data_IF_987106508368
#
_entry.id   IF_987106508368
#
_cell.length_a   1.000
_cell.length_b   1.000
_cell.length_c   1.000
_cell.angle_alpha   90.00
_cell.angle_beta   90.00
_cell.angle_gamma   90.00
#
_symmetry.space_group_name_H-M   'P 1'
#
loop_
_entity.id
_entity.type
_entity.pdbx_description
1 polymer ?
#
# COMPACT_ATOMS: atom_id res chain seq x y z
N UNK A 1 32.63 -21.37 -22.39
CA UNK A 1 31.49 -19.42 -21.94
C UNK A 1 30.81 -20.32 -20.93
N UNK A 2 31.01 -21.38 -20.54
CA UNK A 2 29.85 -22.31 -19.91
C UNK A 2 29.98 -21.99 -18.40
N UNK A 3 31.27 -22.62 -17.68
CA UNK A 3 31.56 -22.23 -16.07
C UNK A 3 30.94 -21.17 -15.46
N UNK A 4 31.23 -19.54 -15.66
CA UNK A 4 31.32 -18.68 -15.22
C UNK A 4 29.87 -18.14 -15.10
N UNK A 5 28.97 -18.77 -15.95
CA UNK A 5 27.56 -18.51 -15.48
C UNK A 5 26.81 -19.86 -14.67
N UNK A 6 27.29 -20.86 -14.42
CA UNK A 6 26.81 -21.87 -13.22
C UNK A 6 27.49 -21.41 -12.00
N UNK A 7 28.81 -21.11 -11.96
CA UNK A 7 29.34 -20.65 -10.51
C UNK A 7 28.90 -19.39 -10.12
N UNK A 8 28.44 -18.13 -11.07
CA UNK A 8 27.84 -17.30 -10.36
C UNK A 8 26.04 -17.32 -9.84
N UNK A 9 25.31 -18.39 -10.58
CA UNK A 9 24.08 -18.43 -10.34
C UNK A 9 24.32 -19.14 -8.91
N UNK A 10 25.26 -19.82 -8.37
CA UNK A 10 25.43 -20.53 -7.17
C UNK A 10 25.63 -19.89 -6.48
N UNK A 11 26.62 -19.10 -6.25
CA UNK A 11 26.70 -17.76 -5.71
C UNK A 11 25.51 -16.88 -5.09
N UNK A 12 24.54 -16.36 -6.49
CA UNK A 12 23.64 -15.89 -5.98
C UNK A 12 22.19 -16.97 -5.13
N UNK A 13 22.35 -17.99 -5.56
CA UNK A 13 21.43 -18.86 -4.59
C UNK A 13 22.00 -19.12 -2.98
N UNK A 14 23.06 -18.79 -2.96
CA UNK A 14 23.79 -18.97 -1.57
C UNK A 14 23.83 -17.74 -0.39
N UNK A 15 23.82 -16.13 -1.45
CA UNK A 15 23.29 -15.17 -1.07
C UNK A 15 21.67 -15.10 -0.76
N UNK A 16 21.56 -15.40 -1.46
CA UNK A 16 19.72 -15.87 -1.17
C UNK A 16 19.62 -16.39 -0.16
N UNK A 17 19.93 -17.67 -0.23
CA UNK A 17 19.46 -18.04 1.66
C UNK A 17 19.90 -18.08 2.45
N UNK A 18 21.12 -17.29 2.64
CA UNK A 18 21.75 -16.25 3.66
C UNK A 18 20.88 -15.61 4.03
N UNK A 19 20.58 -14.40 3.00
CA UNK A 19 19.11 -13.40 3.20
C UNK A 19 18.17 -13.93 3.73
N UNK A 20 17.53 -15.37 3.33
CA UNK A 20 16.43 -15.98 3.84
C UNK A 20 16.40 -16.42 4.93
N UNK A 21 17.07 -16.67 5.55
CA UNK A 21 17.69 -17.15 7.02
C UNK A 21 18.16 -15.98 7.93
N UNK A 22 18.40 -14.80 7.20
CA UNK A 22 19.00 -14.13 8.37
C UNK A 22 16.88 -13.08 8.16
N UNK A 23 16.52 -12.70 7.56
CA UNK A 23 15.24 -12.57 7.21
C UNK A 23 14.75 -13.09 8.49
N UNK A 24 14.39 -14.35 8.12
CA UNK A 24 14.02 -15.61 9.44
C UNK A 24 13.99 -15.20 10.97
N UNK A 25 15.32 -15.34 11.41
CA UNK A 25 16.52 -14.68 12.54
C UNK A 25 15.68 -13.58 12.64
N UNK A 26 15.76 -12.30 12.11
CA UNK A 26 14.91 -10.65 12.29
C UNK A 26 13.62 -10.89 12.22
N UNK A 27 12.75 -12.01 11.92
CA UNK A 27 11.49 -11.70 11.96
C UNK A 27 10.76 -12.56 13.44
N UNK A 28 12.09 -13.71 13.49
CA UNK A 28 12.07 -14.41 14.86
C UNK A 28 12.54 -13.53 16.33
N UNK A 29 13.63 -12.55 16.08
CA UNK A 29 14.05 -10.90 17.24
C UNK A 29 12.22 -10.51 17.38
N UNK A 30 11.79 -10.59 16.19
CA UNK A 30 10.81 -9.24 15.97
C UNK A 30 9.50 -9.95 16.70
N UNK A 31 9.01 -10.84 16.68
CA UNK A 31 8.19 -11.90 17.65
C UNK A 31 8.66 -11.91 18.78
N UNK A 32 9.88 -12.18 19.10
CA UNK A 32 10.46 -12.93 20.11
C UNK A 32 11.27 -11.75 21.05
N UNK A 33 10.50 -11.10 21.39
CA UNK A 33 12.08 -10.24 22.22
C UNK A 33 12.21 -10.89 23.54
N UNK A 34 13.65 -10.80 23.53
CA UNK A 34 14.22 -11.37 25.16
C UNK A 34 14.29 -10.50 25.82
N UNK A 35 13.39 -11.02 27.53
CA UNK A 35 13.17 -10.04 28.22
C UNK A 35 14.73 -10.08 29.34
N UNK A 36 15.01 -9.37 30.12
CA UNK A 36 15.82 -8.90 30.52
C UNK A 36 16.61 -10.34 31.72
N UNK A 37 17.42 -10.61 31.49
CA UNK A 37 17.96 -11.57 32.54
C UNK A 37 18.14 -11.59 34.15
N UNK A 38 17.33 -12.56 34.77
CA UNK A 38 17.07 -11.94 36.22
C UNK A 38 18.40 -12.34 37.02
N UNK A 39 19.24 -12.81 37.20
CA UNK A 39 20.54 -12.32 37.03
C UNK A 39 21.17 -11.15 36.86
N UNK A 40 21.01 -10.18 36.22
CA UNK A 40 21.61 -8.60 36.40
C UNK A 40 20.54 -7.58 36.44
N UNK A 41 19.62 -7.47 37.27
CA UNK A 41 18.41 -6.92 37.59
C UNK A 41 19.12 -5.40 37.98
N UNK A 42 20.19 -4.86 38.03
CA UNK A 42 20.55 -3.61 37.77
C UNK A 42 20.66 -2.93 36.78
N UNK A 43 21.09 -3.78 35.24
CA UNK A 43 20.77 -3.42 34.68
C UNK A 43 19.77 -3.29 33.30
N UNK A 44 18.71 -3.44 33.87
CA UNK A 44 17.28 -3.83 33.65
C UNK A 44 16.36 -2.79 33.52
N UNK A 45 15.73 -1.87 32.71
CA UNK A 45 15.35 -1.01 32.61
C UNK A 45 13.90 -1.45 32.40
N UNK A 46 12.68 -1.12 33.56
CA UNK A 46 11.61 -1.56 34.25
C UNK A 46 10.56 -0.75 33.64
N UNK A 47 8.81 -0.94 33.28
CA UNK A 47 7.59 -0.37 33.61
C UNK A 47 7.30 0.88 34.19
N UNK A 48 7.40 2.07 34.01
CA UNK A 48 6.83 2.97 34.73
C UNK A 48 5.21 2.55 35.60
N UNK A 49 4.29 1.44 34.89
CA UNK A 49 2.92 0.92 34.38
C UNK A 49 3.08 -0.16 35.61
N UNK A 50 4.38 -1.15 36.41
CA UNK A 50 4.78 -2.11 37.14
C UNK A 50 4.57 -1.68 38.40
N UNK A 51 4.71 -0.46 38.91
CA UNK A 51 4.38 0.00 39.78
C UNK A 51 2.38 -0.18 40.68
N UNK A 52 2.24 0.09 39.35
CA UNK A 52 0.42 0.79 39.28
C UNK A 52 -0.05 2.22 40.28
N UNK A 53 0.85 3.52 39.49
CA UNK A 53 1.06 3.80 39.59
C UNK A 53 -0.64 4.71 39.50
N UNK A 54 -1.19 6.22 40.52
CA UNK A 54 -2.22 6.36 40.09
C UNK A 54 -2.63 7.56 38.88
N UNK A 55 -3.02 6.74 37.62
CA UNK A 55 -2.50 8.02 36.38
C UNK A 55 -4.23 8.44 36.17
N UNK A 56 -3.92 9.83 35.08
CA UNK A 56 -5.33 10.42 34.77
C UNK A 56 -4.85 10.71 33.25
N UNK A 57 -5.96 10.55 32.38
CA UNK A 57 -5.77 10.58 31.53
C UNK A 57 -6.82 11.95 31.05
N UNK A 58 -5.83 13.01 30.41
CA UNK A 58 -6.24 14.11 30.05
C UNK A 58 -6.62 14.73 28.27
N UNK A 59 -7.51 14.84 27.52
CA UNK A 59 -7.26 15.17 26.59
C UNK A 59 -7.90 16.38 26.17
N UNK A 60 -6.83 17.49 25.70
CA UNK A 60 -6.56 19.00 25.70
C UNK A 60 -7.20 19.55 24.55
N UNK A 61 -7.67 20.56 24.42
CA UNK A 61 -7.16 21.11 22.26
C UNK A 61 -6.81 22.12 22.33
N UNK A 62 -5.90 22.28 21.35
CA UNK A 62 -4.84 23.57 21.28
C UNK A 62 -5.21 23.66 19.56
N UNK A 63 -4.93 25.21 19.15
CA UNK A 63 -4.73 25.85 17.83
C UNK A 63 -3.53 25.05 17.37
N UNK A 64 -2.37 25.45 18.42
CA UNK A 64 -0.99 25.39 18.36
C UNK A 64 -0.38 24.13 19.18
N UNK A 65 0.19 23.15 18.96
CA UNK A 65 0.44 22.40 20.52
C UNK A 65 1.44 22.81 21.38
N UNK A 66 2.77 23.78 20.99
CA UNK A 66 3.45 24.80 21.54
C UNK A 66 3.27 25.95 22.04
N UNK A 67 2.57 26.67 22.06
CA UNK A 67 2.43 27.61 22.26
C UNK A 67 0.87 28.39 22.54
N UNK A 68 0.18 27.48 23.04
CA UNK A 68 -1.07 27.69 22.83
C UNK A 68 -2.20 27.91 23.73
N UNK A 69 -3.43 28.12 24.57
CA UNK A 69 -4.16 27.80 25.77
C UNK A 69 -4.62 26.42 25.38
N UNK A 70 -4.33 25.29 26.41
CA UNK A 70 -5.69 23.94 26.60
C UNK A 70 -6.81 24.20 27.11
N UNK A 71 -7.57 24.12 26.18
CA UNK A 71 -8.80 23.66 26.77
C UNK A 71 -8.87 22.12 26.68
N UNK A 72 -9.72 21.97 28.46
CA UNK A 72 -10.15 20.71 28.45
C UNK A 72 -10.77 20.26 27.93
N UNK A 73 -10.93 18.89 26.70
CA UNK A 73 -11.95 18.71 26.53
C UNK A 73 -12.15 16.52 26.93
N UNK A 74 -11.51 15.82 27.77
CA UNK A 74 -12.37 15.01 28.53
C UNK A 74 -10.81 14.89 29.48
N UNK A 75 -11.36 14.57 30.66
CA UNK A 75 -10.73 14.15 31.68
C UNK A 75 -11.01 12.49 32.43
N UNK A 76 -10.09 11.82 32.38
CA UNK A 76 -10.28 10.40 32.90
C UNK A 76 -9.48 10.22 34.17
N UNK A 77 -10.55 10.14 35.18
CA UNK A 77 -9.85 9.96 36.78
C UNK A 77 -10.60 8.74 37.38
N UNK A 78 -10.22 7.60 38.18
CA UNK A 78 -8.69 7.22 37.66
C UNK A 78 -8.67 6.37 36.35
N UNK A 79 -7.49 6.43 35.60
CA UNK A 79 -7.11 5.89 34.39
C UNK A 79 -6.88 4.47 34.93
N UNK A 80 -6.92 3.78 34.45
CA UNK A 80 -6.28 2.05 34.08
C UNK A 80 -6.16 1.83 32.98
N UNK A 81 -4.67 1.43 32.94
CA UNK A 81 -4.27 1.68 31.20
C UNK A 81 -4.79 0.05 30.22
N UNK A 82 -5.25 -0.92 31.77
CA UNK A 82 -5.35 -2.32 31.33
C UNK A 82 -7.34 -2.36 31.33
N UNK A 83 -7.70 -1.11 31.10
CA UNK A 83 -9.52 -1.16 30.84
C UNK A 83 -9.72 -0.36 29.73
N UNK A 84 -10.25 -0.97 28.26
CA UNK A 84 -10.86 -0.24 27.12
C UNK A 84 -12.00 0.60 27.73
N UNK A 85 -11.56 1.88 27.30
CA UNK A 85 -13.04 2.52 27.22
C UNK A 85 -13.39 3.27 26.03
N UNK A 86 -14.59 3.80 25.60
CA UNK A 86 -14.96 4.89 24.78
C UNK A 86 -16.24 5.77 25.33
N UNK A 87 -15.55 6.82 24.76
CA UNK A 87 -16.35 8.35 25.15
C UNK A 87 -16.51 9.38 24.26
N UNK A 88 -17.75 10.04 23.81
CA UNK A 88 -18.23 10.78 23.07
C UNK A 88 -17.88 11.89 23.66
N UNK A 89 -17.36 13.13 23.32
CA UNK A 89 -17.71 14.69 23.71
C UNK A 89 -17.43 15.74 22.65
N UNK A 90 -18.32 16.83 23.07
CA UNK A 90 -18.70 17.58 21.92
C UNK A 90 -17.63 18.81 22.56
N UNK A 91 -16.68 18.67 21.31
CA UNK A 91 -15.53 19.79 21.36
C UNK A 91 -16.14 21.05 20.87
N UNK A 92 -15.83 22.53 21.92
CA UNK A 92 -16.05 23.46 21.26
C UNK A 92 -14.43 24.08 20.29
N UNK A 93 -15.28 24.80 19.03
CA UNK A 93 -14.33 25.02 17.30
C UNK A 93 -14.12 26.25 18.05
N UNK A 94 -12.65 27.18 18.24
CA UNK A 94 -12.64 28.12 17.72
C UNK A 94 -13.10 29.10 16.69
N UNK A 95 -12.92 30.28 16.66
CA UNK A 95 -13.32 31.48 15.66
C UNK A 95 -12.46 30.90 14.28
N UNK A 96 -10.92 30.68 14.66
CA UNK A 96 -9.82 30.31 14.22
C UNK A 96 -9.87 29.22 13.41
N UNK A 97 -10.47 27.81 13.73
CA UNK A 97 -10.41 26.97 13.12
C UNK A 97 -11.65 27.02 12.13
N UNK A 98 -12.73 27.26 12.21
CA UNK A 98 -13.80 27.65 11.73
C UNK A 98 -13.49 29.05 10.36
N UNK A 99 -12.42 29.22 10.59
CA UNK A 99 -12.23 30.12 9.91
C UNK A 99 -10.75 29.46 8.79
N UNK A 100 -10.71 28.07 8.76
CA UNK A 100 -9.85 27.08 8.17
C UNK A 100 -8.64 27.41 9.08
N UNK A 101 -8.85 27.63 9.95
CA UNK A 101 -7.24 27.60 10.83
C UNK A 101 -6.95 26.04 11.72
N UNK A 102 -5.81 25.47 12.13
CA UNK A 102 -5.72 24.11 12.65
C UNK A 102 -5.81 24.13 13.98
N UNK A 103 -6.58 23.11 14.53
CA UNK A 103 -6.94 22.62 15.66
C UNK A 103 -6.51 21.13 15.75
N UNK A 104 -6.00 20.85 17.07
CA UNK A 104 -5.09 19.63 17.64
C UNK A 104 -5.42 18.84 18.78
N UNK A 105 -5.49 17.65 19.14
CA UNK A 105 -5.57 17.09 20.27
C UNK A 105 -4.92 16.72 21.31
N UNK A 106 -3.87 17.44 22.49
CA UNK A 106 -3.47 16.88 22.86
C UNK A 106 -3.25 16.07 23.83
N UNK A 107 -2.97 14.79 24.03
CA UNK A 107 -3.44 13.64 24.52
C UNK A 107 -2.47 13.91 26.04
N UNK A 108 -2.63 13.42 26.96
CA UNK A 108 -1.44 13.76 28.24
C UNK A 108 -1.99 12.83 28.95
N UNK A 109 -0.89 11.71 29.49
CA UNK A 109 -1.08 10.92 30.22
C UNK A 109 0.04 11.59 31.50
N UNK A 110 -0.19 11.28 32.89
CA UNK A 110 0.56 11.75 33.83
C UNK A 110 -0.18 11.72 35.42
N UNK A 111 0.48 12.30 35.86
CA UNK A 111 0.24 11.29 37.37
C UNK A 111 -1.30 12.14 38.07
N UNK A 112 -1.95 11.53 38.74
CA UNK A 112 -3.35 12.08 39.13
C UNK A 112 -2.80 12.65 40.44
N UNK A 113 -4.03 14.13 40.31
CA UNK A 113 -3.83 14.87 41.33
C UNK A 113 -2.55 15.81 41.04
N UNK A 114 -1.59 15.76 39.81
CA UNK A 114 -0.81 16.76 39.51
C UNK A 114 -1.31 17.21 38.04
N UNK A 115 -1.44 18.94 37.91
CA UNK A 115 -1.50 19.07 36.36
C UNK A 115 -0.49 18.64 35.49
N UNK A 116 -1.01 18.33 34.25
CA UNK A 116 0.00 18.08 33.32
C UNK A 116 1.41 18.62 33.16
N UNK A 117 1.35 19.77 32.69
CA UNK A 117 2.66 20.59 32.64
C UNK A 117 3.69 21.15 33.45
N UNK A 118 3.14 20.49 35.04
CA UNK A 118 3.87 20.54 36.51
C UNK A 118 4.80 18.88 36.82
N UNK A 119 4.60 18.10 35.72
CA UNK A 119 4.76 16.41 35.65
C UNK A 119 5.98 16.72 34.92
N UNK A 120 6.63 15.77 35.43
CA UNK A 120 8.21 15.94 34.83
C UNK A 120 7.91 14.14 34.08
N UNK A 121 7.41 13.18 34.61
CA UNK A 121 7.37 12.10 34.12
C UNK A 121 6.38 12.19 33.51
N UNK A 122 5.19 13.15 32.81
CA UNK A 122 4.28 12.90 31.64
C UNK A 122 4.67 12.09 30.18
N UNK A 123 4.03 12.15 29.64
CA UNK A 123 3.57 11.51 28.20
C UNK A 123 2.44 12.51 27.61
N UNK A 124 2.99 12.92 26.45
CA UNK A 124 1.81 14.31 25.70
C UNK A 124 2.19 13.28 24.17
N UNK A 125 1.23 13.48 23.53
CA UNK A 125 0.97 13.13 21.77
C UNK A 125 0.39 14.05 21.25
N UNK A 126 0.55 15.26 20.20
CA UNK A 126 -0.78 16.15 19.62
C UNK A 126 -1.18 15.49 18.26
N UNK A 127 -2.31 15.50 17.98
CA UNK A 127 -2.79 15.19 17.06
C UNK A 127 -3.80 15.92 16.33
N UNK A 128 -3.72 16.16 14.91
CA UNK A 128 -4.10 17.22 14.30
C UNK A 128 -6.29 16.81 13.93
N UNK A 129 -7.06 17.39 14.63
CA UNK A 129 -8.88 17.13 14.50
C UNK A 129 -9.00 17.86 12.82
N UNK A 130 -8.33 18.38 12.64
CA UNK A 130 -8.80 19.58 11.59
C UNK A 130 -7.53 18.66 10.26
N UNK A 131 -8.39 18.98 9.13
CA UNK A 131 -7.76 18.49 7.92
C UNK A 131 -7.77 19.28 6.82
N UNK A 132 -7.03 19.68 6.06
CA UNK A 132 -7.41 20.93 5.14
C UNK A 132 -7.98 20.26 3.61
N UNK A 133 -8.50 20.82 2.99
CA UNK A 133 -8.97 20.10 1.62
C UNK A 133 -8.32 20.06 0.48
N UNK A 134 -6.75 20.69 0.39
CA UNK A 134 -5.73 20.66 -0.69
C UNK A 134 -4.98 19.49 -0.02
N UNK A 135 -4.89 18.95 1.27
CA UNK A 135 -4.44 17.22 1.69
C UNK A 135 -5.14 15.88 1.21
N UNK A 136 -6.89 16.33 1.17
CA UNK A 136 -7.62 15.34 0.59
C UNK A 136 -7.16 15.29 -1.20
N UNK A 137 -7.02 16.55 -1.83
CA UNK A 137 -6.76 16.57 -3.04
C UNK A 137 -6.82 15.99 -4.54
N UNK A 138 -7.55 15.04 -4.32
CA UNK A 138 -7.81 13.99 -5.16
C UNK A 138 -9.15 13.57 -4.95
N UNK A 139 -10.51 14.15 -4.59
CA UNK A 139 -11.71 13.98 -4.17
C UNK A 139 -12.53 14.89 -5.20
N UNK A 140 -12.10 15.48 -6.12
CA UNK A 140 -12.80 16.37 -6.63
C UNK A 140 -12.46 16.52 -8.45
N UNK A 141 -12.03 14.98 -8.54
CA UNK A 141 -11.39 14.76 -9.82
C UNK A 141 -12.08 13.34 -10.47
N UNK A 142 -12.60 12.41 -9.38
CA UNK A 142 -13.65 11.43 -9.58
C UNK A 142 -15.17 11.21 -9.85
N UNK A 143 -15.89 12.13 -9.10
CA UNK A 143 -17.25 12.33 -9.27
C UNK A 143 -17.24 12.61 -10.64
N UNK A 144 -18.12 11.84 -11.76
CA UNK A 144 -18.41 12.03 -12.55
C UNK A 144 -19.69 12.93 -12.67
N UNK A 145 -19.81 13.90 -12.26
CA UNK A 145 -20.41 15.21 -12.49
C UNK A 145 -19.90 16.08 -13.27
N UNK A 146 -20.28 16.43 -14.22
CA UNK A 146 -20.41 17.81 -14.92
C UNK A 146 -20.86 18.53 -14.40
N UNK A 147 -20.31 19.52 -13.19
CA UNK A 147 -20.55 21.14 -12.75
C UNK A 147 -19.28 21.42 -12.41
N UNK A 148 -18.38 22.27 -13.19
CA UNK A 148 -17.80 23.21 -13.20
C UNK A 148 -17.91 23.97 -12.29
N UNK A 149 -18.50 24.15 -10.89
CA UNK A 149 -18.01 24.89 -9.92
C UNK A 149 -16.90 24.54 -9.23
N UNK A 150 -15.89 25.28 -9.11
CA UNK A 150 -14.89 25.77 -8.34
C UNK A 150 -15.57 25.30 -6.84
N UNK A 151 -15.46 24.10 -6.31
CA UNK A 151 -15.68 24.25 -4.76
C UNK A 151 -14.84 24.65 -4.20
N UNK A 152 -15.47 25.35 -3.08
CA UNK A 152 -14.23 25.96 -2.34
C UNK A 152 -13.58 25.19 -1.50
N UNK A 153 -12.25 25.55 -1.21
CA UNK A 153 -11.59 24.80 0.23
C UNK A 153 -12.36 24.57 0.88
N UNK A 154 -13.01 23.19 1.70
CA UNK A 154 -13.77 23.11 2.48
C UNK A 154 -13.34 22.35 3.93
N UNK A 155 -12.89 22.96 5.20
CA UNK A 155 -11.91 22.13 5.88
C UNK A 155 -12.87 20.49 6.71
N UNK A 156 -12.29 20.08 7.06
CA UNK A 156 -12.74 18.92 7.64
C UNK A 156 -12.31 18.32 8.94
N UNK A 157 -13.49 18.06 9.28
CA UNK A 157 -13.13 17.54 11.16
C UNK A 157 -13.03 15.52 11.09
N UNK A 158 -12.11 15.10 12.08
CA UNK A 158 -11.86 14.42 12.31
C UNK A 158 -12.63 13.93 13.59
N UNK A 159 -13.86 12.87 13.55
CA UNK A 159 -14.48 12.71 14.43
C UNK A 159 -14.09 11.29 15.87
N UNK A 160 -12.82 10.74 15.38
CA UNK A 160 -12.27 9.45 16.19
C UNK A 160 -11.40 10.15 16.65
N UNK A 161 -10.72 9.62 17.74
CA UNK A 161 -9.62 10.30 18.36
C UNK A 161 -9.42 8.34 19.18
N UNK A 162 -8.33 7.44 18.82
CA UNK A 162 -7.63 6.22 19.21
C UNK A 162 -6.55 6.16 19.62
N UNK A 163 -6.78 6.21 21.03
CA UNK A 163 -5.59 5.95 21.47
C UNK A 163 -4.87 4.76 22.27
N UNK A 164 -3.90 4.11 21.85
CA UNK A 164 -3.42 2.66 22.25
C UNK A 164 -2.05 3.28 23.59
N UNK A 165 -2.48 2.52 24.40
CA UNK A 165 -0.85 2.15 25.12
C UNK A 165 -0.68 0.82 25.47
N UNK A 166 0.76 0.94 25.09
CA UNK A 166 1.43 -0.66 25.46
C UNK A 166 1.06 -0.67 27.30
N UNK A 167 0.16 -1.62 27.42
CA UNK A 167 0.09 -1.94 28.77
C UNK A 167 0.72 -2.99 29.75
N UNK A 168 0.71 -4.08 28.83
CA UNK A 168 1.86 -5.11 28.96
C UNK A 168 3.17 -4.48 29.70
N UNK A 169 3.45 -5.15 30.77
CA UNK A 169 5.00 -4.70 31.37
C UNK A 169 5.97 -5.38 30.84
N UNK A 170 6.85 -4.96 30.37
CA UNK A 170 8.15 -6.10 29.24
C UNK A 170 9.42 -5.16 30.22
N UNK A 171 10.42 -6.32 30.45
CA UNK A 171 11.80 -5.65 30.71
C UNK A 171 12.67 -6.10 30.03
N UNK A 172 13.27 -4.61 29.89
CA UNK A 172 14.93 -4.99 28.56
C UNK A 172 16.39 -4.32 29.25
N UNK A 173 17.54 -4.94 28.62
CA UNK A 173 18.66 -4.22 29.19
C UNK A 173 18.42 -3.00 28.08
N UNK A 174 19.67 -2.68 28.38
CA UNK A 174 20.11 -1.02 27.35
C UNK A 174 20.62 -1.38 26.55
N UNK A 175 20.96 -2.49 25.91
CA UNK A 175 21.46 -2.80 24.55
C UNK A 175 20.14 -3.91 23.82
N UNK A 176 19.44 -4.24 24.70
CA UNK A 176 18.21 -5.19 24.11
C UNK A 176 17.15 -4.38 23.51
N UNK A 177 17.00 -2.99 23.73
CA UNK A 177 15.92 -2.74 23.19
C UNK A 177 15.85 -2.32 21.79
N UNK A 178 14.90 -2.72 20.60
CA UNK A 178 14.83 -2.62 19.26
C UNK A 178 14.77 -1.42 18.64
N UNK A 179 15.70 -1.47 17.42
CA UNK A 179 15.59 -0.06 17.36
C UNK A 179 14.26 0.84 16.62
N UNK A 180 13.67 -0.05 16.11
CA UNK A 180 11.75 0.82 15.90
C UNK A 180 11.05 1.35 17.23
N UNK A 181 12.17 0.78 18.63
CA UNK A 181 11.33 1.43 19.73
C UNK A 181 11.97 2.82 20.74
N UNK A 182 13.41 3.14 20.07
CA UNK A 182 14.26 3.95 20.63
C UNK A 182 13.06 5.65 20.33
N UNK A 183 12.64 5.38 19.45
CA UNK A 183 11.73 6.71 19.23
C UNK A 183 10.65 6.95 20.21
N UNK A 184 10.04 6.31 20.75
CA UNK A 184 8.64 6.13 21.36
C UNK A 184 9.06 6.16 23.11
N UNK A 185 10.93 5.48 23.45
CA UNK A 185 10.46 5.30 24.43
C UNK A 185 11.36 6.61 25.27
N UNK A 186 10.38 6.96 26.50
CA UNK A 186 11.09 8.08 27.34
C UNK A 186 11.99 7.11 28.45
N UNK A 187 12.66 7.75 28.85
CA UNK A 187 13.49 7.20 29.94
C UNK A 187 13.29 7.76 31.23
N UNK A 188 13.26 7.72 32.46
CA UNK A 188 13.04 8.37 33.68
C UNK A 188 14.03 7.53 34.76
N UNK A 189 14.66 8.08 35.51
CA UNK A 189 15.66 7.37 36.34
C UNK A 189 15.32 7.47 37.55
N UNK A 190 14.46 6.51 38.76
CA UNK A 190 14.27 6.82 39.84
C UNK A 190 15.29 6.23 41.08
N UNK A 191 16.26 6.71 41.73
CA UNK A 191 17.04 6.21 42.17
C UNK A 191 18.11 5.18 41.73
N UNK A 192 18.15 4.29 41.86
CA UNK A 192 18.78 3.44 41.32
C UNK A 192 18.04 1.96 40.36
N UNK A 193 16.82 2.77 40.32
CA UNK A 193 16.19 2.26 38.84
C UNK A 193 15.74 2.69 38.10
N UNK A 194 15.92 2.17 36.74
CA UNK A 194 15.88 2.65 35.41
C UNK A 194 14.52 2.36 34.83
N UNK A 195 13.38 3.54 34.49
CA UNK A 195 12.05 3.19 34.31
C UNK A 195 12.21 3.73 33.30
N UNK A 196 10.74 3.16 32.13
CA UNK A 196 10.50 3.82 30.88
C UNK A 196 9.47 4.29 31.08
N UNK A 197 8.98 5.82 30.77
CA UNK A 197 7.71 5.58 30.76
C UNK A 197 6.67 4.76 29.84
N UNK A 198 5.20 5.01 30.29
CA UNK A 198 4.12 4.57 29.30
C UNK A 198 4.08 4.73 27.48
N UNK A 199 4.49 3.99 26.54
CA UNK A 199 4.52 4.41 25.38
C UNK A 199 3.16 3.98 24.65
N UNK A 200 2.77 5.63 24.76
CA UNK A 200 1.72 5.78 23.62
C UNK A 200 1.99 6.15 22.64
N UNK A 201 0.35 6.19 21.87
CA UNK A 201 0.72 5.76 20.57
C UNK A 201 -0.70 6.18 19.97
N UNK A 202 -1.26 7.08 19.06
CA UNK A 202 -2.73 7.66 18.75
C UNK A 202 -2.61 6.96 17.41
N UNK A 203 -3.82 5.66 17.26
CA UNK A 203 -3.80 5.41 16.23
C UNK A 203 -4.38 5.91 14.79
N UNK A 204 -3.66 6.07 13.59
CA UNK A 204 -3.82 6.31 12.59
C UNK A 204 -4.17 5.53 11.84
N UNK A 205 -4.58 4.09 11.84
CA UNK A 205 -4.64 3.16 11.08
C UNK A 205 -5.96 3.01 11.13
N UNK A 206 -6.70 3.32 12.31
CA UNK A 206 -8.15 3.09 12.78
C UNK A 206 -9.02 4.07 11.69
N UNK A 207 -8.25 5.37 11.61
CA UNK A 207 -8.81 6.72 10.58
C UNK A 207 -9.47 6.69 9.37
N UNK A 208 -10.33 6.48 9.13
CA UNK A 208 -10.94 6.62 7.54
C UNK A 208 -10.82 7.79 6.76
N UNK A 209 -11.23 7.61 5.62
CA UNK A 209 -11.91 9.35 5.25
C UNK A 209 -12.79 10.04 4.61
N UNK A 210 -13.94 8.45 4.65
CA UNK A 210 -15.28 8.44 4.65
C UNK A 210 -15.85 8.47 6.50
N UNK A 211 -14.91 8.63 7.36
CA UNK A 211 -15.47 9.18 8.66
C UNK A 211 -15.57 10.77 8.45
N UNK A 212 -14.63 11.27 8.10
CA UNK A 212 -14.88 13.07 8.04
C UNK A 212 -16.15 14.07 7.55
N UNK A 213 -16.21 14.36 8.90
CA UNK A 213 -17.16 15.48 8.81
C UNK A 213 -16.75 17.41 8.09
N UNK A 214 -17.77 17.45 7.41
CA UNK A 214 -17.11 18.93 6.87
C UNK A 214 -18.12 20.08 7.75
N UNK A 215 -16.80 21.11 7.82
CA UNK A 215 -16.68 22.22 9.18
C UNK A 215 -17.79 23.54 8.28
N UNK A 216 -18.54 23.66 8.82
CA UNK A 216 -19.39 24.81 8.37
C UNK A 216 -18.40 26.27 9.70
N UNK A 217 -18.43 27.36 8.82
CA UNK A 217 -18.45 28.58 9.99
C UNK A 217 -19.20 28.67 10.83
N UNK A 218 -20.84 28.27 10.88
CA UNK A 218 -21.48 27.97 11.55
C UNK A 218 -21.64 26.98 12.67
N UNK A 219 -20.81 26.07 12.50
CA UNK A 219 -20.88 24.55 13.62
C UNK A 219 -19.36 25.63 14.97
N UNK A 220 -20.18 25.66 15.95
CA UNK A 220 -19.03 26.11 17.35
C UNK A 220 -19.22 24.63 18.02
N UNK A 221 -19.68 23.27 17.71
CA UNK A 221 -19.79 22.42 18.96
C UNK A 221 -19.49 20.77 17.68
N UNK A 222 -18.69 20.10 17.91
CA UNK A 222 -18.47 18.90 17.11
C UNK A 222 -18.07 17.74 17.73
N UNK A 223 -18.80 16.33 17.24
CA UNK A 223 -18.62 15.37 18.45
C UNK A 223 -17.44 15.28 17.89
N UNK A 224 -16.48 14.29 19.32
CA UNK A 224 -15.31 13.81 19.77
C UNK A 224 -15.30 12.64 20.51
N UNK A 225 -15.47 11.40 19.67
CA UNK A 225 -15.56 10.22 20.22
C UNK A 225 -14.02 9.65 20.60
N UNK A 226 -13.74 9.71 21.73
CA UNK A 226 -12.12 9.28 22.07
C UNK A 226 -11.84 7.62 22.59
N UNK A 227 -11.66 6.76 21.84
CA UNK A 227 -11.77 5.26 22.13
C UNK A 227 -10.02 5.13 22.48
N UNK A 228 -10.08 3.86 23.45
CA UNK A 228 -8.67 4.07 24.41
C UNK A 228 -8.67 2.44 24.11
N UNK A 229 -7.22 1.75 23.55
CA UNK A 229 -7.43 0.26 24.35
C UNK A 229 -5.87 -0.14 24.25
N UNK A 230 -5.91 -0.83 25.20
CA UNK A 230 -4.21 -1.38 25.81
C UNK A 230 -3.72 -2.24 24.72
N UNK A 231 -2.61 -2.02 24.39
CA UNK A 231 -1.87 -2.86 23.70
C UNK A 231 -0.71 -4.02 24.43
N UNK A 232 -0.55 -5.02 23.65
CA UNK A 232 0.30 -5.75 23.72
C UNK A 232 2.33 -5.30 23.30
N UNK A 233 3.25 -5.83 23.83
CA UNK A 233 4.35 -5.11 22.90
C UNK A 233 4.58 -5.54 21.83
N UNK A 234 4.01 -7.14 21.63
CA UNK A 234 4.04 -7.18 19.57
C UNK A 234 3.08 -6.55 19.12
N UNK A 235 1.73 -6.35 19.65
CA UNK A 235 1.04 -5.55 18.92
C UNK A 235 1.54 -4.29 18.20
N UNK A 236 2.34 -3.83 19.58
CA UNK A 236 2.73 -2.27 19.42
C UNK A 236 3.86 -2.23 18.74
N UNK A 237 4.45 -3.01 18.22
CA UNK A 237 5.67 -3.37 17.58
C UNK A 237 5.18 -3.52 16.30
N UNK A 238 4.09 -4.11 15.69
CA UNK A 238 3.39 -4.57 14.53
C UNK A 238 2.92 -3.40 14.02
N UNK A 239 1.89 -2.47 15.10
CA UNK A 239 1.65 -0.78 14.92
C UNK A 239 2.51 -0.04 14.40
N UNK A 240 3.51 -0.39 14.62
CA UNK A 240 4.70 1.04 14.79
C UNK A 240 4.89 0.73 13.05
N UNK A 241 5.58 -0.42 12.42
CA UNK A 241 5.60 -0.90 11.74
C UNK A 241 5.06 -0.32 10.20
N UNK A 242 3.63 -1.20 10.75
CA UNK A 242 2.48 -0.67 9.95
C UNK A 242 1.97 0.80 9.48
N UNK A 243 2.46 1.63 10.16
CA UNK A 243 2.24 2.93 10.22
C UNK A 243 3.30 3.53 9.60
N UNK A 244 4.65 2.79 9.56
CA UNK A 244 5.64 3.36 8.90
C UNK A 244 5.51 3.18 7.28
N UNK A 245 4.70 1.75 6.59
CA UNK A 245 4.45 1.15 5.83
C UNK A 245 3.57 2.36 5.15
N UNK A 246 2.48 2.63 5.79
CA UNK A 246 1.43 3.39 5.66
C UNK A 246 2.12 4.96 5.15
N UNK A 247 3.31 5.25 5.85
CA UNK A 247 3.87 6.46 5.68
C UNK A 247 4.69 6.71 4.25
N UNK A 248 5.60 5.09 3.93
CA UNK A 248 6.33 5.38 3.14
C UNK A 248 5.42 5.26 1.72
N UNK A 249 4.04 4.55 1.71
CA UNK A 249 2.89 4.45 0.22
C UNK A 249 2.83 5.77 0.66
N UNK A 250 2.58 6.77 1.21
CA UNK A 250 2.15 8.06 0.75
C UNK A 250 3.75 8.91 0.23
N UNK A 251 4.81 8.54 0.32
CA UNK A 251 6.12 9.13 0.07
C UNK A 251 6.36 8.44 -0.87
N UNK A 252 5.64 7.43 -1.78
CA UNK A 252 5.72 6.53 -2.65
C UNK A 252 4.45 7.89 -3.58
N UNK A 253 3.52 8.70 -3.36
CA UNK A 253 2.83 9.05 -4.22
C UNK A 253 1.64 8.31 -4.60
N UNK A 254 1.42 7.29 -3.59
CA UNK A 254 -0.25 6.58 -3.59
C UNK A 254 -1.17 7.57 -2.63
N UNK A 255 -1.80 7.33 -3.50
CA UNK A 255 -3.48 9.00 -3.52
C UNK A 255 -3.67 7.91 -2.13
N UNK A 256 -4.50 8.71 -1.06
CA UNK A 256 -5.17 8.63 0.56
C UNK A 256 -6.24 7.67 -0.06
N UNK A 257 -7.00 7.46 -0.84
CA UNK A 257 -8.17 6.54 -1.15
C UNK A 257 -7.43 5.36 -0.77
N UNK A 258 -6.93 4.67 -2.11
CA UNK A 258 -6.12 3.96 -1.78
C UNK A 258 -5.56 3.31 -0.76
N UNK A 259 -4.57 4.62 -0.31
CA UNK A 259 -4.26 3.94 1.23
C UNK A 259 -5.17 3.34 2.21
N UNK A 260 -6.07 4.24 2.02
CA UNK A 260 -7.34 4.42 3.02
C UNK A 260 -8.35 2.74 2.80
N UNK A 261 -7.94 2.48 1.67
CA UNK A 261 -8.38 0.85 1.12
C UNK A 261 -7.62 -0.86 1.69
N UNK A 262 -6.13 0.03 1.78
CA UNK A 262 -5.36 -0.63 2.30
C UNK A 262 -5.36 -0.64 4.08
N UNK A 263 -5.19 0.28 4.53
CA UNK A 263 -5.95 0.15 5.75
C UNK A 263 -7.19 -0.58 5.86
N UNK A 264 -8.16 -0.44 4.96
CA UNK A 264 -9.55 -1.31 5.17
C UNK A 264 -8.96 -2.44 5.79
N UNK A 265 -8.50 -3.17 4.93
CA UNK A 265 -8.09 -4.56 4.75
C UNK A 265 -6.99 -4.85 5.44
N UNK A 266 -6.33 -4.28 6.45
CA UNK A 266 -4.94 -4.41 7.60
C UNK A 266 -5.76 -4.46 8.53
N UNK A 267 -6.40 -3.96 9.39
CA UNK A 267 -7.84 -3.44 10.55
C UNK A 267 -8.43 -4.60 10.62
N UNK A 268 -9.45 -4.50 9.44
CA UNK A 268 -10.49 -5.28 9.06
C UNK A 268 -10.22 -7.32 8.95
N UNK A 269 -9.22 -7.08 9.02
CA UNK A 269 -8.65 -8.88 8.05
C UNK A 269 -8.75 -9.66 9.60
N UNK A 270 -8.58 -10.73 9.29
CA UNK A 270 -7.99 -11.73 10.26
C UNK A 270 -6.49 -11.68 10.02
N UNK A 271 -5.67 -12.07 10.82
CA UNK A 271 -4.21 -12.13 10.23
C UNK A 271 -3.52 -13.04 9.60
N UNK A 272 -4.48 -14.36 9.47
CA UNK A 272 -4.26 -15.78 8.80
C UNK A 272 -4.48 -15.22 7.31
N UNK A 273 -5.69 -15.08 7.13
CA UNK A 273 -5.69 -14.37 5.79
C UNK A 273 -5.08 -13.19 5.28
N UNK A 274 -4.46 -12.65 5.76
CA UNK A 274 -3.53 -11.06 5.68
C UNK A 274 -2.25 -11.95 4.84
N UNK A 275 -1.40 -12.79 6.15
CA UNK A 275 -0.38 -13.42 5.62
C UNK A 275 -0.43 -14.61 4.64
N UNK A 276 -1.53 -14.47 4.53
CA UNK A 276 -1.59 -16.00 3.00
C UNK A 276 -2.03 -14.64 2.07
N UNK A 277 -2.80 -13.97 1.74
CA UNK A 277 -2.57 -13.06 0.71
C UNK A 277 -0.97 -12.50 0.79
N UNK A 278 -0.47 -12.03 1.61
CA UNK A 278 0.73 -11.92 1.37
C UNK A 278 2.04 -12.67 1.00
N UNK A 279 1.59 -13.73 0.92
CA UNK A 279 2.44 -14.94 0.40
C UNK A 279 1.81 -15.30 -0.72
N UNK A 280 0.45 -15.25 -1.03
CA UNK A 280 0.18 -15.54 -2.46
C UNK A 280 0.90 -14.31 -3.42
N UNK A 281 0.97 -13.01 -3.21
CA UNK A 281 0.95 -12.26 -3.73
C UNK A 281 2.66 -11.95 -4.01
N UNK A 282 3.57 -12.53 -3.34
CA UNK A 282 4.75 -12.63 -3.00
C UNK A 282 4.99 -13.27 -4.29
N UNK A 283 4.58 -14.65 -4.11
CA UNK A 283 4.50 -16.25 -5.23
C UNK A 283 4.32 -15.33 -6.47
N UNK A 284 3.03 -14.96 -6.70
CA UNK A 284 2.81 -13.85 -8.13
C UNK A 284 4.17 -13.19 -8.39
N UNK A 285 4.32 -12.35 -7.88
CA UNK A 285 5.52 -10.90 -8.07
C UNK A 285 7.04 -11.93 -8.70
N UNK A 286 7.18 -13.20 -7.43
CA UNK A 286 8.11 -13.65 -8.16
C UNK A 286 7.78 -14.81 -9.80
N UNK A 287 6.76 -15.06 -9.88
CA UNK A 287 6.42 -15.70 -11.27
C UNK A 287 6.61 -14.70 -12.17
N UNK A 288 5.56 -13.54 -12.02
CA UNK A 288 5.69 -12.31 -13.20
C UNK A 288 7.68 -11.98 -13.24
N UNK A 289 8.09 -11.86 -12.37
CA UNK A 289 9.19 -11.45 -12.53
C UNK A 289 10.31 -12.20 -12.99
N UNK A 290 10.20 -14.24 -12.49
CA UNK A 290 10.73 -14.91 -13.70
C UNK A 290 10.46 -14.57 -15.38
N UNK A 291 8.75 -14.52 -15.27
CA UNK A 291 8.17 -13.96 -17.04
C UNK A 291 8.98 -13.28 -17.65
N UNK A 292 9.39 -12.18 -16.88
CA UNK A 292 10.10 -11.28 -17.70
C UNK A 292 11.45 -11.86 -18.04
N UNK A 293 11.79 -12.21 -16.98
CA UNK A 293 13.17 -12.32 -17.17
C UNK A 293 13.54 -13.55 -18.36
N UNK A 294 12.36 -14.63 -18.49
CA UNK A 294 12.28 -15.13 -19.56
C UNK A 294 12.38 -14.62 -21.29
N UNK A 295 11.58 -13.37 -20.67
CA UNK A 295 11.30 -12.76 -21.87
C UNK A 295 11.92 -12.12 -22.53
N UNK A 296 12.76 -10.98 -21.69
CA UNK A 296 14.33 -10.34 -21.80
C UNK A 296 15.04 -11.33 -22.38
N UNK A 297 15.46 -12.78 -21.87
CA UNK A 297 15.99 -13.55 -22.37
C UNK A 297 16.27 -14.26 -23.61
N UNK A 298 14.50 -14.58 -24.22
CA UNK A 298 14.28 -14.75 -25.53
C UNK A 298 14.44 -14.18 -26.66
N UNK A 299 14.20 -12.90 -26.00
CA UNK A 299 14.43 -11.79 -27.23
C UNK A 299 15.75 -11.29 -27.47
N UNK A 300 16.43 -11.58 -26.14
CA UNK A 300 17.91 -11.26 -26.49
C UNK A 300 18.43 -12.28 -27.35
N UNK A 301 18.20 -13.40 -27.81
CA UNK A 301 18.93 -14.76 -28.27
C UNK A 301 18.22 -14.60 -30.13
N UNK A 302 17.07 -14.04 -30.31
CA UNK A 302 16.57 -13.83 -31.60
C UNK A 302 17.24 -13.10 -32.57
N UNK A 303 17.12 -13.83 -33.33
CA UNK A 303 18.37 -13.60 -35.18
C UNK A 303 17.45 -12.89 -36.29
N UNK A 304 16.05 -14.02 -35.99
CA UNK A 304 15.00 -13.61 -37.08
C UNK A 304 13.83 -13.94 -36.24
N UNK A 305 13.13 -12.59 -37.41
CA UNK A 305 11.42 -13.03 -36.92
C UNK A 305 10.70 -14.12 -37.45
N UNK A 306 11.04 -15.23 -37.47
CA UNK A 306 10.19 -15.97 -38.43
C UNK A 306 9.11 -16.97 -37.18
N UNK A 307 7.94 -16.95 -37.74
CA UNK A 307 7.27 -17.42 -36.68
C UNK A 307 6.21 -16.55 -36.00
N UNK A 308 6.58 -14.91 -36.11
CA UNK A 308 6.34 -13.85 -34.98
C UNK A 308 5.56 -12.42 -36.19
N UNK A 309 4.75 -12.36 -35.98
CA UNK A 309 4.16 -11.25 -36.52
C UNK A 309 4.48 -9.88 -36.11
N UNK A 310 5.46 -9.15 -37.14
CA UNK A 310 5.23 -7.89 -36.95
C UNK A 310 4.59 -6.56 -36.69
N UNK A 311 3.72 -6.70 -37.39
CA UNK A 311 2.43 -6.44 -36.97
C UNK A 311 1.48 -6.30 -35.29
N UNK A 312 1.56 -7.40 -35.22
CA UNK A 312 1.12 -8.21 -33.47
C UNK A 312 1.81 -7.39 -32.58
N UNK A 313 4.00 -7.67 -32.82
CA UNK A 313 4.59 -7.56 -31.84
C UNK A 313 4.12 -5.78 -31.59
N UNK A 314 4.32 -4.86 -32.73
CA UNK A 314 4.43 -3.39 -32.88
C UNK A 314 2.93 -3.01 -32.39
N UNK A 315 1.68 -3.46 -32.43
CA UNK A 315 0.51 -3.00 -31.78
C UNK A 315 0.33 -3.49 -30.31
N UNK A 316 1.19 -4.13 -29.96
CA UNK A 316 0.76 -4.76 -28.35
C UNK A 316 2.24 -3.98 -28.24
N UNK A 317 3.19 -3.65 -28.61
CA UNK A 317 4.07 -2.31 -27.80
C UNK A 317 3.17 -1.08 -27.66
N UNK A 318 2.47 -0.86 -28.55
CA UNK A 318 1.69 0.45 -28.64
C UNK A 318 0.76 -0.04 -27.27
N UNK A 319 -0.26 -0.46 -27.74
CA UNK A 319 -1.28 -1.00 -26.55
C UNK A 319 -0.64 -0.84 -25.38
N UNK A 320 0.87 -1.42 -24.59
CA UNK A 320 1.65 -1.13 -23.44
C UNK A 320 1.69 -0.20 -23.41
N UNK A 321 2.16 0.82 -24.14
CA UNK A 321 2.77 1.89 -23.99
C UNK A 321 1.60 3.04 -23.61
N UNK A 322 0.52 2.79 -24.65
CA UNK A 322 -0.76 3.75 -24.07
C UNK A 322 -1.15 3.64 -22.85
N UNK A 323 -1.12 2.27 -22.21
CA UNK A 323 -1.74 1.87 -21.10
C UNK A 323 -0.62 2.14 -19.75
N UNK A 324 0.77 2.45 -20.24
CA UNK A 324 1.36 3.05 -19.34
C UNK A 324 1.63 4.48 -19.34
N UNK A 325 1.13 5.31 -20.63
CA UNK A 325 0.95 6.21 -20.50
C UNK A 325 -0.75 7.27 -19.69
N UNK A 326 -1.01 6.06 -19.69
CA UNK A 326 -2.50 6.32 -18.87
C UNK A 326 -2.37 5.53 -17.33
N UNK A 327 -1.21 4.98 -17.10
CA UNK A 327 -1.12 4.95 -15.48
C UNK A 327 0.11 5.72 -15.32
N UNK A 328 0.87 6.09 -15.66
CA UNK A 328 1.93 7.58 -15.49
C UNK A 328 0.80 8.87 -15.08
N UNK A 329 -0.09 8.56 -15.63
CA UNK A 329 -1.28 10.21 -15.23
C UNK A 329 -2.32 9.60 -13.65
N UNK A 330 -2.53 8.20 -13.21
CA UNK A 330 -3.19 7.93 -12.19
C UNK A 330 -2.66 6.97 -11.52
N UNK A 331 -2.12 6.90 -11.14
CA UNK A 331 -0.93 5.57 -10.83
C UNK A 331 0.58 6.04 -10.19
N UNK A 332 1.08 5.23 -8.78
CA UNK A 332 2.10 5.42 -8.20
C UNK A 332 3.50 4.34 -9.31
N UNK A 333 4.68 5.19 -9.42
CA UNK A 333 5.97 4.79 -9.44
C UNK A 333 6.06 3.28 -9.57
N UNK A 334 5.90 2.34 -8.75
CA UNK A 334 5.86 1.32 -8.38
C UNK A 334 5.47 0.51 -9.56
N UNK A 335 4.11 0.67 -10.42
CA UNK A 335 3.48 0.11 -11.24
C UNK A 335 4.25 0.25 -12.34
N UNK A 336 4.84 1.33 -12.29
CA UNK A 336 5.30 2.33 -13.46
C UNK A 336 6.64 0.74 -14.01
N UNK A 337 7.20 0.51 -13.24
CA UNK A 337 8.77 0.24 -13.65
C UNK A 337 8.55 -0.89 -13.82
N UNK A 338 7.99 -1.79 -13.96
CA UNK A 338 8.02 -3.56 -14.65
C UNK A 338 7.15 -3.25 -16.05
N UNK A 339 6.24 -2.35 -16.40
CA UNK A 339 5.93 -1.99 -17.49
C UNK A 339 7.17 -1.19 -18.67
N UNK A 340 7.32 0.10 -18.18
CA UNK A 340 8.33 0.57 -18.57
C UNK A 340 10.19 0.36 -19.27
N UNK A 341 10.22 -1.03 -18.10
CA UNK A 341 11.42 -1.91 -18.49
C UNK A 341 10.60 -2.47 -19.52
N UNK A 342 10.05 -3.55 -20.11
CA UNK A 342 9.33 -4.14 -20.98
C UNK A 342 9.27 -3.38 -21.97
N UNK A 343 9.19 -2.00 -22.69
CA UNK A 343 8.50 -1.66 -23.38
C UNK A 343 9.81 -0.88 -24.10
N UNK A 344 10.83 -0.35 -23.57
CA UNK A 344 12.35 -0.32 -23.80
C UNK A 344 13.10 -1.09 -24.59
N UNK A 345 13.18 -2.32 -24.20
CA UNK A 345 13.77 -3.64 -24.66
C UNK A 345 12.73 -4.54 -25.80
N UNK A 346 11.74 -4.15 -26.31
CA UNK A 346 11.17 -4.52 -27.41
C UNK A 346 11.27 -3.46 -28.46
N UNK A 347 12.20 -2.41 -28.47
CA UNK A 347 12.12 -1.41 -29.42
C UNK A 347 13.11 -1.75 -30.21
N UNK A 348 14.87 -2.49 -29.63
CA UNK A 348 16.46 -1.89 -29.72
C UNK A 348 16.19 -3.16 -30.77
N UNK A 349 15.59 -3.92 -31.27
CA UNK A 349 15.99 -5.43 -31.81
C UNK A 349 15.50 -5.39 -33.09
N UNK A 350 15.70 -4.44 -34.05
CA UNK A 350 15.05 -4.32 -35.60
C UNK A 350 15.88 -3.70 -36.42
N UNK A 351 16.84 -4.60 -36.73
CA UNK A 351 18.05 -4.24 -38.22
C UNK A 351 17.44 -5.27 -38.88
N UNK A 352 16.90 -4.80 -39.76
CA UNK A 352 16.58 -5.09 -41.27
C UNK A 352 17.55 -5.82 -41.84
N UNK A 353 18.02 -7.32 -42.23
CA UNK A 353 18.48 -7.72 -43.41
C UNK A 353 17.54 -8.72 -43.90
N UNK A 354 17.80 -8.71 -45.05
CA UNK A 354 17.40 -10.16 -46.13
C UNK A 354 16.20 -10.75 -45.67
N UNK A 355 14.92 -10.84 -46.07
CA UNK A 355 14.15 -11.75 -45.90
C UNK A 355 14.34 -13.14 -45.78
N UNK A 356 14.80 -14.04 -45.14
CA UNK A 356 14.42 -15.86 -45.36
C UNK A 356 13.35 -15.85 -46.23
N UNK A 357 13.34 -17.06 -46.22
CA UNK A 357 12.14 -17.66 -47.08
C UNK A 357 10.93 -18.53 -46.22
N UNK A 358 11.50 -18.42 -45.14
CA UNK A 358 10.39 -18.83 -43.99
C UNK A 358 9.54 -17.42 -43.30
N UNK A 359 10.76 -16.11 -43.19
CA UNK A 359 10.07 -14.65 -42.82
C UNK A 359 8.89 -14.63 -44.09
N UNK A 360 9.09 -15.22 -45.17
CA UNK A 360 8.34 -14.77 -46.37
C UNK A 360 6.68 -15.28 -45.79
N UNK A 361 6.87 -16.76 -45.24
CA UNK A 361 5.56 -17.75 -45.17
C UNK A 361 4.80 -17.00 -44.16
N UNK A 362 6.10 -16.64 -43.11
CA UNK A 362 5.30 -15.72 -41.99
C UNK A 362 4.31 -14.66 -42.13
N UNK A 363 5.47 -14.04 -43.41
CA UNK A 363 4.18 -12.58 -43.55
C UNK A 363 3.29 -12.85 -44.52
N UNK A 364 3.13 -14.01 -45.10
CA UNK A 364 2.12 -14.40 -45.98
C UNK A 364 0.86 -14.83 -45.20
N UNK A 365 0.99 -15.61 -43.80
CA UNK A 365 0.00 -16.15 -43.02
C UNK A 365 -0.22 -14.82 -42.00
N UNK A 366 0.42 -14.07 -41.72
CA UNK A 366 -0.09 -13.21 -41.34
C UNK A 366 -0.66 -11.45 -41.54
N UNK A 367 -0.62 -11.56 -42.91
CA UNK A 367 -1.72 -10.92 -43.57
C UNK A 367 -3.16 -11.54 -43.66
N UNK A 368 -3.33 -12.75 -43.94
CA UNK A 368 -4.23 -13.63 -43.72
C UNK A 368 -5.21 -13.57 -42.27
N UNK A 369 -4.28 -13.39 -41.18
CA UNK A 369 -4.45 -13.43 -39.86
C UNK A 369 -4.81 -12.12 -39.84
N UNK A 370 -4.61 -11.18 -39.90
CA UNK A 370 -5.06 -9.97 -39.71
C UNK A 370 -6.28 -9.45 -40.68
N UNK A 371 -6.37 -9.93 -41.65
CA UNK A 371 -7.85 -9.58 -42.49
C UNK A 371 -8.50 -10.35 -41.88
N UNK A 372 -8.56 -11.55 -41.23
CA UNK A 372 -9.62 -12.29 -40.32
C UNK A 372 -9.94 -11.24 -39.05
N UNK A 373 -9.01 -11.03 -38.39
CA UNK A 373 -8.42 -10.19 -37.23
C UNK A 373 -9.56 -8.55 -37.76
N UNK A 374 -9.26 -8.27 -38.63
CA UNK A 374 -10.33 -6.62 -39.18
C UNK A 374 -11.41 -7.12 -39.20
N UNK A 375 -11.89 -8.42 -39.80
CA UNK A 375 -12.99 -8.80 -40.07
C UNK A 375 -13.89 -8.84 -38.71
N UNK A 376 -13.43 -9.72 -37.56
CA UNK A 376 -14.12 -10.49 -36.79
C UNK A 376 -14.09 -9.22 -35.62
N UNK A 377 -12.92 -8.32 -35.50
CA UNK A 377 -12.83 -7.53 -34.73
C UNK A 377 -13.55 -6.45 -34.71
N UNK A 378 -13.83 -6.10 -36.08
CA UNK A 378 -15.32 -5.06 -36.42
C UNK A 378 -15.92 -5.36 -35.95
N UNK A 379 -16.31 -6.77 -36.49
CA UNK A 379 -18.29 -7.28 -35.47
C UNK A 379 -17.88 -7.04 -34.27
N UNK A 380 -17.15 -7.85 -33.79
CA UNK A 380 -17.07 -7.81 -32.19
C UNK A 380 -17.87 -6.15 -31.55
N UNK A 381 -16.50 -5.11 -32.17
CA UNK A 381 -16.50 -3.55 -31.76
C UNK A 381 -17.83 -3.28 -31.87
N UNK A 382 -18.62 -3.36 -32.70
CA UNK A 382 -19.77 -2.75 -33.30
C UNK A 382 -20.45 -3.33 -32.42
N UNK A 383 -20.55 -5.02 -32.10
CA UNK A 383 -21.50 -5.32 -30.96
C UNK A 383 -21.77 -4.83 -29.52
N UNK A 384 -20.44 -4.60 -29.15
CA UNK A 384 -20.07 -4.07 -27.67
C UNK A 384 -20.45 -2.71 -27.73
N UNK A 385 -20.24 -1.91 -28.64
CA UNK A 385 -20.59 -0.48 -28.90
C UNK A 385 -22.44 -0.28 -29.08
N UNK A 386 -22.95 -1.35 -29.65
CA UNK A 386 -24.71 -1.28 -30.00
C UNK A 386 -25.08 -1.93 -28.19
N UNK A 387 -24.45 -2.54 -26.77
CA UNK A 387 -24.65 -2.46 -26.29
C UNK A 387 -24.89 -2.46 -25.00
N UNK A 388 -23.64 -1.04 -24.94
CA UNK A 388 -24.07 -0.05 -23.73
C UNK A 388 -23.99 1.21 -23.87
N UNK A 389 -24.88 2.13 -24.02
CA UNK A 389 -24.98 3.05 -24.63
C UNK A 389 -24.65 4.62 -23.54
N UNK A 390 -24.23 3.53 -21.83
CA UNK A 390 -24.15 4.52 -20.75
C UNK A 390 -22.44 4.90 -20.55
N UNK A 391 -22.32 6.02 -20.92
CA UNK A 391 -20.98 6.82 -20.24
C UNK A 391 -19.64 6.21 -19.46
N UNK A 392 -18.50 6.58 -20.13
CA UNK A 392 -17.34 6.96 -20.32
C UNK A 392 -16.31 5.37 -19.57
N UNK A 393 -16.92 4.39 -19.28
CA UNK A 393 -16.19 2.89 -18.75
C UNK A 393 -16.43 2.60 -19.87
N UNK A 394 -16.64 2.43 -21.33
CA UNK A 394 -16.82 1.74 -22.37
C UNK A 394 -15.62 1.72 -23.38
N UNK A 395 -15.20 2.86 -23.29
CA UNK A 395 -13.72 2.92 -23.82
C UNK A 395 -12.44 2.01 -23.15
N UNK A 396 -12.17 2.30 -21.70
CA UNK A 396 -11.44 1.27 -21.17
C UNK A 396 -11.82 -0.71 -21.46
N UNK A 397 -12.54 -0.30 -21.45
CA UNK A 397 -13.18 -2.35 -21.25
C UNK A 397 -13.42 -2.74 -22.90
N UNK A 398 -13.35 -1.98 -24.24
CA UNK A 398 -13.18 -1.92 -25.50
C UNK A 398 -11.52 -2.28 -25.94
N UNK A 399 -10.54 -1.08 -25.17
CA UNK A 399 -9.21 -1.35 -25.47
C UNK A 399 -8.77 -2.68 -24.35
N UNK A 400 -9.43 -3.77 -23.97
CA UNK A 400 -8.53 -4.21 -22.97
C UNK A 400 -9.80 -5.86 -23.97
N UNK A 401 -11.12 -5.63 -24.41
CA UNK A 401 -11.15 -6.51 -25.37
C UNK A 401 -10.71 -6.76 -26.40
N UNK A 402 -10.24 -5.57 -27.09
CA UNK A 402 -9.49 -5.44 -28.32
C UNK A 402 -8.09 -5.97 -28.00
N UNK A 403 -7.21 -5.71 -26.80
CA UNK A 403 -5.84 -6.56 -26.48
C UNK A 403 -6.45 -7.70 -26.44
N UNK A 404 -7.04 -8.53 -25.85
CA UNK A 404 -7.63 -9.81 -25.74
C UNK A 404 -7.44 -10.76 -27.33
N UNK A 405 -8.57 -9.97 -28.47
CA UNK A 405 -8.69 -9.85 -29.79
C UNK A 405 -7.02 -9.90 -30.84
N UNK A 406 -6.44 -9.05 -30.16
CA UNK A 406 -5.35 -8.91 -30.89
C UNK A 406 -4.14 -9.86 -30.44
N UNK A 407 -4.43 -11.12 -30.20
CA UNK A 407 -3.68 -12.20 -29.64
C UNK A 407 -3.75 -13.46 -30.29
N UNK A 408 -5.27 -12.59 -31.03
CA UNK A 408 -5.57 -14.18 -31.65
C UNK A 408 -4.84 -14.13 -33.25
N UNK A 409 -4.15 -13.57 -34.06
CA UNK A 409 -3.36 -13.55 -34.87
C UNK A 409 -1.66 -14.40 -34.51
N UNK A 410 -1.36 -14.29 -33.44
CA UNK A 410 -0.41 -14.90 -33.33
C UNK A 410 -0.80 -16.47 -32.64
N UNK A 411 -1.72 -16.34 -32.23
CA UNK A 411 -2.15 -18.24 -32.11
C UNK A 411 -2.48 -18.80 -33.73
N UNK A 412 -3.26 -18.07 -34.36
CA UNK A 412 -3.31 -18.86 -36.05
C UNK A 412 -1.98 -19.29 -36.83
N UNK A 413 -0.61 -18.21 -36.67
CA UNK A 413 0.61 -18.30 -36.84
C UNK A 413 1.19 -19.32 -36.35
N UNK A 414 1.00 -19.54 -35.13
CA UNK A 414 1.89 -21.08 -34.64
C UNK A 414 1.56 -21.97 -35.05
N UNK A 415 0.03 -22.27 -35.24
CA UNK A 415 -0.52 -23.19 -35.38
C UNK A 415 -0.16 -23.78 -36.97
N UNK A 416 0.04 -22.95 -37.58
CA UNK A 416 -0.09 -23.13 -39.12
C UNK A 416 1.21 -23.16 -39.32
N UNK A 417 2.23 -23.14 -38.86
CA UNK A 417 3.70 -22.85 -38.78
C UNK A 417 4.12 -23.87 -38.60
N UNK A 418 4.07 -24.91 -37.04
CA UNK A 418 4.53 -25.52 -36.42
C UNK A 418 3.00 -26.85 -35.83
N UNK A 419 2.36 -27.86 -36.88
CA UNK A 419 0.89 -28.40 -36.28
C UNK A 419 1.49 -29.62 -35.34
N UNK A 420 2.81 -30.04 -35.14
CA UNK A 420 3.11 -30.94 -34.28
C UNK A 420 2.50 -30.79 -32.90
N UNK A 421 2.64 -29.86 -32.69
CA UNK A 421 2.11 -28.94 -30.76
C UNK A 421 0.67 -28.88 -30.89
N UNK A 422 0.58 -29.57 -29.79
CA UNK A 422 -1.20 -29.29 -29.90
C UNK A 422 -1.33 -27.92 -29.21
N UNK A 423 -2.44 -26.84 -29.93
CA UNK A 423 -2.81 -25.51 -29.73
C UNK A 423 -2.27 -25.22 -28.22
N UNK A 424 -2.52 -26.07 -27.10
CA UNK A 424 -2.99 -25.70 -25.82
C UNK A 424 -1.27 -25.92 -25.24
N UNK A 425 -0.54 -26.72 -25.90
CA UNK A 425 0.68 -26.93 -25.07
C UNK A 425 1.81 -25.68 -26.18
N UNK A 426 1.70 -25.27 -27.51
CA UNK A 426 1.87 -24.37 -27.84
C UNK A 426 1.85 -22.87 -27.29
N UNK A 427 0.68 -23.11 -26.75
CA UNK A 427 -0.23 -21.41 -25.56
C UNK A 427 0.38 -21.74 -24.76
N UNK A 428 0.46 -23.06 -23.67
CA UNK A 428 1.14 -22.88 -22.48
C UNK A 428 2.70 -22.93 -22.42
N UNK A 429 3.55 -22.78 -23.74
CA UNK A 429 5.39 -22.60 -24.01
C UNK A 429 5.28 -21.03 -24.55
N UNK A 430 4.43 -20.84 -24.68
CA UNK A 430 4.65 -19.23 -25.19
C UNK A 430 4.76 -18.17 -24.22
N UNK A 431 5.05 -17.09 -24.69
CA UNK A 431 5.16 -15.59 -23.51
C UNK A 431 4.11 -15.01 -23.29
N UNK A 432 2.81 -15.97 -23.39
CA UNK A 432 1.14 -15.15 -23.25
C UNK A 432 0.84 -16.01 -22.51
N UNK A 433 1.06 -17.09 -21.70
CA UNK A 433 0.47 -17.59 -20.36
C UNK A 433 0.58 -16.25 -19.38
N UNK A 434 1.48 -15.71 -18.99
CA UNK A 434 1.46 -14.69 -17.95
C UNK A 434 0.45 -13.75 -18.27
N UNK A 435 -0.01 -13.34 -19.30
CA UNK A 435 -0.40 -12.00 -19.99
C UNK A 435 -1.82 -12.33 -19.93
N UNK A 436 -2.12 -13.62 -20.48
CA UNK A 436 -3.45 -14.07 -20.58
C UNK A 436 -4.01 -14.58 -19.59
N UNK A 437 -3.69 -14.96 -18.22
CA UNK A 437 -3.90 -14.87 -17.07
C UNK A 437 -4.28 -13.62 -16.41
N UNK A 438 -3.09 -13.01 -16.15
CA UNK A 438 -3.10 -11.45 -15.82
C UNK A 438 -4.42 -10.55 -16.19
N UNK A 439 -5.02 -11.01 -17.66
CA UNK A 439 -5.90 -10.39 -18.72
C UNK A 439 -7.24 -10.89 -18.10
N UNK A 440 -7.39 -12.30 -17.76
CA UNK A 440 -8.55 -12.68 -17.34
C UNK A 440 -9.03 -12.84 -16.33
N UNK A 441 -8.07 -12.62 -15.18
CA UNK A 441 -7.59 -12.19 -14.14
C UNK A 441 -8.39 -10.88 -13.61
N UNK A 442 -8.27 -10.14 -14.20
CA UNK A 442 -8.60 -8.32 -14.66
C UNK A 442 -10.11 -8.83 -15.19
N UNK A 443 -10.41 -9.17 -15.81
CA UNK A 443 -11.58 -9.14 -16.51
C UNK A 443 -12.43 -9.80 -15.75
N UNK A 444 -12.34 -11.10 -14.87
CA UNK A 444 -13.39 -11.40 -13.51
C UNK A 444 -13.54 -10.47 -12.89
N UNK A 445 -12.11 -9.50 -12.36
CA UNK A 445 -12.70 -8.56 -11.24
C UNK A 445 -12.89 -7.49 -11.38
N UNK A 446 -13.27 -6.75 -12.95
CA UNK A 446 -14.24 -6.05 -13.69
C UNK A 446 -15.68 -6.43 -13.77
N UNK A 447 -16.22 -8.16 -14.01
CA UNK A 447 -17.01 -8.54 -14.18
C UNK A 447 -18.16 -8.55 -12.59
N UNK A 448 -17.07 -8.89 -11.46
CA UNK A 448 -17.26 -8.47 -9.75
C UNK A 448 -17.66 -7.54 -9.55
N UNK A 449 -16.71 -6.19 -10.00
CA UNK A 449 -17.13 -4.76 -9.33
C UNK A 449 -18.06 -4.24 -10.25
N UNK A 450 -19.45 -4.68 -11.17
CA UNK A 450 -20.54 -4.85 -11.36
C UNK A 450 -21.90 -5.04 -10.83
#
# INVERSE_FOLDING_TARGET
FGGKRSSMAKLLLGVFMVYMVHTAWLLYGFLNTKSCDEGRREDCITSYLSARPRLQLSVFTCLVPDNSQLNLALRIDPFDPRSTFERQVNVLLPEETRANGSLYAVVYVHKASVSPLDDSREVHHAWPLYIPSYELGIWSLREGEQSSKLKHPVSHWRPHLSITIMSEDFTFTKGGLPSDMHRYVRISQEGRRILYLPLMLIDELSFRIRDLMEINRSTTHLPLTVSYEGISLRKFRFWVHLQDVVYSLRQFGFSEEYIDEIKGTLVGSNLYLLVLTAVITALQLICEFLALKNDISSWRKKKSMAGMSRKSVLWRSLCTLLIFLHLLEETSLLVLLPVGLANRHRRLSVKVNKLDEEERRTVAFDTQAWQLWRMWGNCIYSNICCVAPTQNSSCLTGVYAFGFLSMAPQLFINHKVSPAVQPLTAFLSSHQLPFFRDELFFLVYLYQKR
#
